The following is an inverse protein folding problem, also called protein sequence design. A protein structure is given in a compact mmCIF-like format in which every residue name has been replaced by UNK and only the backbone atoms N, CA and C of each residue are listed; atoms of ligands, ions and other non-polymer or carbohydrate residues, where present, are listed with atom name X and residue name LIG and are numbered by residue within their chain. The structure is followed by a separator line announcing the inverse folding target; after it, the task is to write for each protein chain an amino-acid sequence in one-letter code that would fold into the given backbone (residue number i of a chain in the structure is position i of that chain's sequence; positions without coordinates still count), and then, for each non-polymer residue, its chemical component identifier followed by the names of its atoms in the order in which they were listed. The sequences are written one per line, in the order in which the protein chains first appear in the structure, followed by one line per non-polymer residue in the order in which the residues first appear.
data_IF_417320859653
#
_entry.id   IF_417320859653
#
_cell.length_a   1.000
_cell.length_b   1.000
_cell.length_c   1.000
_cell.angle_alpha   90.00
_cell.angle_beta   90.00
_cell.angle_gamma   90.00
#
_symmetry.space_group_name_H-M   'P 1'
#
loop_
_entity.id
_entity.type
_entity.pdbx_description
1 polymer ?
#
# COMPACT_ATOMS: atom_id res chain seq x y z
N UNK A 1 -17.69 3.28 -11.16
CA UNK A 1 -16.68 2.26 -12.22
C UNK A 1 -17.67 1.27 -13.16
N UNK A 2 -17.29 1.20 -14.45
CA UNK A 2 -17.85 1.11 -15.09
C UNK A 2 -17.15 -0.55 -15.52
N UNK A 3 -17.54 -1.66 -15.44
CA UNK A 3 -17.44 -2.68 -15.28
C UNK A 3 -17.26 -3.50 -16.77
N UNK A 4 -17.98 -2.61 -17.82
CA UNK A 4 -17.79 -2.36 -19.05
C UNK A 4 -16.28 -3.04 -20.00
N UNK A 5 -15.37 -2.01 -19.01
CA UNK A 5 -14.15 -2.29 -20.05
C UNK A 5 -13.49 -3.50 -19.52
N UNK A 6 -13.52 -4.13 -18.22
CA UNK A 6 -13.00 -5.04 -17.65
C UNK A 6 -13.60 -6.23 -18.20
N UNK A 7 -14.64 -6.33 -18.25
CA UNK A 7 -15.08 -7.40 -19.39
C UNK A 7 -15.26 -7.81 -20.50
N UNK A 8 -14.82 -6.59 -21.27
CA UNK A 8 -14.74 -6.35 -22.37
C UNK A 8 -12.82 -7.43 -22.70
N UNK A 9 -12.24 -6.42 -21.75
CA UNK A 9 -10.52 -7.59 -21.60
C UNK A 9 -10.68 -8.79 -21.35
N UNK A 10 -11.36 -9.49 -20.26
CA UNK A 10 -11.44 -10.95 -20.56
C UNK A 10 -12.15 -11.22 -21.11
N UNK A 11 -12.97 -10.91 -22.22
CA UNK A 11 -14.01 -11.62 -23.24
C UNK A 11 -12.86 -11.88 -23.99
N UNK A 12 -11.70 -11.29 -24.31
CA UNK A 12 -10.90 -11.28 -25.63
C UNK A 12 -9.70 -12.18 -24.91
N UNK A 13 -9.78 -11.93 -23.94
CA UNK A 13 -8.76 -12.95 -23.33
C UNK A 13 -9.24 -14.33 -22.98
N UNK A 14 -8.17 -15.27 -22.49
CA UNK A 14 -8.37 -17.07 -22.48
C UNK A 14 -9.09 -16.99 -21.26
N UNK A 15 -9.55 -15.92 -20.64
CA UNK A 15 -9.77 -16.30 -19.20
C UNK A 15 -11.41 -16.46 -19.10
N UNK A 16 -11.90 -17.16 -19.97
CA UNK A 16 -13.83 -16.95 -20.06
C UNK A 16 -14.63 -17.18 -18.87
N UNK A 17 -14.00 -17.43 -17.75
CA UNK A 17 -14.51 -17.76 -16.63
C UNK A 17 -14.65 -16.60 -16.06
N UNK A 18 -13.95 -16.06 -16.07
CA UNK A 18 -13.75 -14.81 -15.16
C UNK A 18 -14.57 -13.23 -16.02
N UNK A 19 -15.12 -13.35 -17.55
CA UNK A 19 -15.56 -12.75 -18.03
C UNK A 19 -17.45 -13.09 -17.98
N UNK A 20 -17.53 -14.46 -17.23
CA UNK A 20 -18.69 -14.97 -16.68
C UNK A 20 -19.42 -14.33 -15.86
N UNK A 21 -18.15 -14.36 -14.66
CA UNK A 21 -18.63 -13.68 -13.63
C UNK A 21 -18.86 -12.15 -13.48
N UNK A 22 -17.95 -11.97 -14.74
CA UNK A 22 -18.15 -10.02 -14.09
C UNK A 22 -19.46 -9.43 -15.37
N UNK A 23 -19.97 -10.33 -16.45
CA UNK A 23 -20.94 -10.77 -16.70
C UNK A 23 -22.33 -10.57 -15.68
N UNK A 24 -22.48 -12.00 -15.07
CA UNK A 24 -23.60 -12.03 -13.99
C UNK A 24 -23.35 -10.90 -12.96
N UNK A 25 -22.44 -10.19 -12.49
CA UNK A 25 -22.25 -9.22 -11.62
C UNK A 25 -22.64 -7.89 -12.18
N UNK A 26 -22.57 -7.78 -13.58
CA UNK A 26 -22.85 -6.08 -14.42
C UNK A 26 -24.31 -6.42 -14.43
N UNK A 27 -24.91 -7.57 -14.50
CA UNK A 27 -26.47 -7.97 -14.45
C UNK A 27 -26.77 -7.42 -13.73
N UNK A 28 -26.41 -8.06 -12.50
CA UNK A 28 -27.22 -8.03 -11.18
C UNK A 28 -27.05 -6.28 -10.60
N UNK A 29 -25.98 -5.59 -10.80
CA UNK A 29 -25.83 -4.00 -11.10
C UNK A 29 -26.74 -3.43 -11.53
N UNK A 30 -27.10 -3.62 -13.12
CA UNK A 30 -27.74 -2.59 -13.88
C UNK A 30 -29.63 -3.34 -13.50
N UNK A 31 -30.00 -4.46 -13.28
CA UNK A 31 -31.00 -5.57 -13.16
C UNK A 31 -31.81 -5.57 -12.25
N UNK A 32 -30.74 -6.28 -10.95
CA UNK A 32 -31.55 -6.99 -10.02
C UNK A 32 -31.17 -6.73 -8.91
N UNK A 33 -30.15 -6.11 -8.15
CA UNK A 33 -29.64 -5.35 -7.00
C UNK A 33 -30.68 -3.97 -6.63
N UNK A 34 -31.11 -3.92 -5.48
CA UNK A 34 -32.01 -2.82 -5.12
C UNK A 34 -30.68 -1.71 -4.75
N UNK A 35 -30.78 -0.46 -4.54
CA UNK A 35 -30.28 0.76 -4.55
C UNK A 35 -29.46 0.98 -2.92
N UNK A 36 -30.05 0.63 -2.11
CA UNK A 36 -29.02 -0.09 -1.05
C UNK A 36 -28.09 -0.83 -1.04
N UNK A 37 -28.15 -1.89 -1.47
CA UNK A 37 -26.88 -3.36 -1.87
C UNK A 37 -26.25 -2.42 -2.16
N UNK A 38 -26.62 -1.44 -3.96
CA UNK A 38 -25.64 -1.45 -4.79
C UNK A 38 -24.62 -0.16 -3.72
N UNK A 39 -25.41 0.41 -3.18
CA UNK A 39 -24.24 1.82 -2.16
C UNK A 39 -23.52 0.86 -1.04
N UNK A 40 -24.13 -0.34 -0.64
CA UNK A 40 -23.14 -1.32 0.44
C UNK A 40 -21.89 -1.68 -0.14
N UNK A 41 -22.35 -2.27 -1.02
CA UNK A 41 -21.21 -2.65 -1.98
C UNK A 41 -20.06 -2.09 -2.53
N UNK A 42 -20.74 -1.07 -3.32
CA UNK A 42 -19.41 0.39 -3.31
C UNK A 42 -18.76 0.51 -2.43
N UNK A 43 -19.47 1.14 -0.96
CA UNK A 43 -18.61 1.30 -0.33
C UNK A 43 -17.04 -0.16 0.19
N UNK A 44 -18.07 -1.08 0.43
CA UNK A 44 -17.15 -2.19 1.10
C UNK A 44 -15.46 -2.33 -0.23
N UNK A 45 -16.02 -2.22 -1.89
CA UNK A 45 -15.50 -2.61 -3.11
C UNK A 45 -14.77 -1.45 -3.06
N UNK A 46 -14.85 0.15 -3.38
CA UNK A 46 -14.24 1.17 -3.26
C UNK A 46 -13.34 2.16 -2.56
N UNK A 47 -12.23 2.02 -2.06
CA UNK A 47 -11.80 3.00 -1.23
C UNK A 47 -11.52 4.44 -1.77
N UNK A 48 -11.68 5.10 -0.82
CA UNK A 48 -10.87 6.85 -1.54
C UNK A 48 -9.53 6.40 0.03
N UNK A 49 -8.31 6.68 -0.54
CA UNK A 49 -7.04 7.48 -0.26
C UNK A 49 -7.32 8.42 -0.01
N UNK A 50 -7.25 8.71 -1.14
CA UNK A 50 -7.17 10.49 -1.01
C UNK A 50 -7.99 11.85 -0.27
N UNK A 51 -8.94 11.04 -0.06
CA UNK A 51 -10.25 12.35 0.28
C UNK A 51 -10.84 12.79 -0.65
N UNK A 52 -10.72 12.81 -1.72
CA UNK A 52 -11.03 13.66 -3.07
C UNK A 52 -12.09 13.01 -3.73
N UNK A 53 -13.20 13.82 -4.03
CA UNK A 53 -14.30 13.09 -5.05
C UNK A 53 -13.82 12.33 -6.32
N UNK A 54 -14.19 11.43 -6.77
CA UNK A 54 -14.15 10.83 -7.86
C UNK A 54 -12.22 10.30 -7.53
N UNK A 55 -11.99 10.12 -6.33
CA UNK A 55 -10.76 9.34 -6.58
C UNK A 55 -10.79 8.12 -6.08
N UNK A 56 -11.67 7.39 -6.74
CA UNK A 56 -12.33 5.90 -5.56
C UNK A 56 -10.79 4.83 -6.48
N UNK A 57 -10.58 4.05 -6.00
CA UNK A 57 -9.89 2.81 -6.01
C UNK A 57 -10.54 1.57 -5.47
N UNK A 58 -10.09 0.41 -6.36
CA UNK A 58 -10.26 -0.78 -6.07
C UNK A 58 -9.62 -1.30 -4.62
N UNK A 59 -10.37 -1.67 -3.43
CA UNK A 59 -9.87 -1.87 -1.92
C UNK A 59 -8.75 -2.98 -2.13
N UNK A 60 -9.19 -4.11 -3.14
CA UNK A 60 -8.06 -5.50 -3.19
C UNK A 60 -7.00 -5.12 -3.99
N UNK A 61 -6.90 -4.37 -5.05
CA UNK A 61 -6.10 -3.82 -5.48
C UNK A 61 -4.92 -2.96 -4.94
N UNK A 62 -5.75 -1.92 -3.40
CA UNK A 62 -5.06 -1.22 -2.55
C UNK A 62 -4.29 -2.25 -1.87
N UNK A 63 -4.79 -3.17 -1.15
CA UNK A 63 -4.53 -4.38 -0.40
C UNK A 63 -3.28 -5.15 -0.89
N UNK A 64 -3.47 -5.66 -2.45
CA UNK A 64 -2.04 -6.18 -3.31
C UNK A 64 -1.05 -5.36 -3.34
N UNK A 65 -1.27 -4.19 -3.66
CA UNK A 65 -0.47 -3.22 -3.76
C UNK A 65 0.54 -2.99 -2.17
N UNK A 66 -0.25 -3.10 -1.17
CA UNK A 66 0.40 -3.17 0.15
C UNK A 66 1.17 -4.31 0.64
N UNK A 67 0.74 -5.38 0.26
CA UNK A 67 0.82 -6.88 1.09
C UNK A 67 2.46 -7.02 -0.51
N UNK A 68 2.73 -6.45 -1.23
CA UNK A 68 3.85 -6.27 -2.54
C UNK A 68 4.84 -5.81 -1.62
N UNK A 69 4.61 -4.83 -1.27
CA UNK A 69 5.28 -3.04 -0.44
C UNK A 69 6.08 -4.48 0.80
N UNK A 70 4.71 -4.44 1.64
CA UNK A 70 5.59 -5.10 3.21
C UNK A 70 6.13 -6.43 2.56
N UNK A 71 6.19 -7.35 1.58
CA UNK A 71 6.83 -8.50 1.31
C UNK A 71 8.06 -8.20 0.39
N UNK A 72 8.71 -6.95 -0.10
CA UNK A 72 9.45 -6.18 -0.03
C UNK A 72 10.48 -5.48 0.86
N UNK A 73 9.82 -5.36 1.69
CA UNK A 73 10.43 -4.59 2.97
C UNK A 73 11.20 -5.86 3.98
N UNK A 74 9.93 -6.96 4.18
CA UNK A 74 10.39 -7.67 5.14
C UNK A 74 11.86 -8.49 4.94
N UNK A 75 12.14 -8.78 3.20
CA UNK A 75 13.41 -9.29 2.84
C UNK A 75 14.88 -8.79 3.04
N UNK A 76 14.36 -8.26 4.39
CA UNK A 76 15.62 -7.27 4.77
C UNK A 76 15.98 -8.27 5.66
N UNK A 77 17.22 -8.67 5.81
CA UNK A 77 17.70 -9.30 7.11
C UNK A 77 18.03 -8.71 8.39
N UNK A 78 17.65 -7.65 9.02
CA UNK A 78 17.93 -7.52 10.09
C UNK A 78 16.87 -7.17 10.90
N UNK A 79 15.60 -7.32 10.69
CA UNK A 79 14.33 -7.74 11.54
C UNK A 79 13.60 -8.59 10.97
N UNK A 80 13.21 -9.91 12.37
CA UNK A 80 12.16 -10.47 11.68
C UNK A 80 10.61 -9.84 11.38
N UNK A 81 10.02 -10.56 10.12
CA UNK A 81 8.58 -9.81 9.82
C UNK A 81 7.51 -9.97 11.03
N UNK A 82 7.77 -11.28 12.00
CA UNK A 82 6.72 -10.86 12.86
C UNK A 82 6.98 -9.73 14.26
N UNK A 83 7.71 -9.15 14.11
CA UNK A 83 8.67 -8.37 15.00
C UNK A 83 7.57 -7.03 15.24
N UNK A 84 7.49 -7.10 16.90
CA UNK A 84 6.20 -6.16 16.93
C UNK A 84 6.95 -4.53 16.43
N UNK A 85 7.97 -4.30 15.83
CA UNK A 85 8.54 -2.92 15.01
C UNK A 85 7.51 -3.11 13.59
N UNK A 86 8.33 -4.31 13.09
CA UNK A 86 7.42 -4.12 11.74
C UNK A 86 5.67 -4.71 11.61
N UNK A 87 5.18 -4.99 12.49
CA UNK A 87 3.82 -5.00 12.81
C UNK A 87 3.56 -3.78 13.07
N UNK A 88 3.68 -2.89 14.19
CA UNK A 88 2.95 -1.25 14.63
C UNK A 88 3.97 -0.41 13.68
N UNK A 89 5.05 -0.53 13.54
CA UNK A 89 5.14 0.60 12.71
C UNK A 89 5.59 0.45 11.41
N UNK A 90 5.90 -0.42 10.68
CA UNK A 90 5.96 -0.35 9.36
C UNK A 90 5.29 -0.72 8.21
N UNK A 91 3.87 -2.01 8.91
CA UNK A 91 2.52 -2.27 8.28
C UNK A 91 1.29 -1.34 8.13
N UNK A 92 1.61 -0.45 9.27
CA UNK A 92 0.61 0.46 9.44
C UNK A 92 0.77 1.75 8.72
N UNK A 93 2.15 1.73 8.41
CA UNK A 93 2.65 3.40 8.00
C UNK A 93 2.91 2.91 5.99
N UNK A 94 2.83 2.29 6.10
CA UNK A 94 3.15 1.07 4.24
C UNK A 94 2.99 2.22 3.24
N UNK A 95 2.16 2.83 2.98
CA UNK A 95 1.46 4.06 2.36
C UNK A 95 2.02 5.12 2.40
N UNK A 96 2.26 5.59 3.83
CA UNK A 96 3.21 6.63 3.97
C UNK A 96 5.02 6.67 3.63
N UNK A 97 5.29 5.46 3.77
CA UNK A 97 6.41 4.97 3.48
C UNK A 97 6.88 5.12 1.77
N UNK A 98 5.87 4.77 1.33
CA UNK A 98 5.65 4.63 0.11
C UNK A 98 5.60 5.88 -0.62
N UNK A 99 4.64 6.86 -0.41
CA UNK A 99 4.32 8.35 -0.89
C UNK A 99 5.89 9.15 -0.35
N UNK A 100 6.51 9.01 0.81
CA UNK A 100 8.01 10.01 1.47
C UNK A 100 8.93 9.78 0.44
N UNK A 101 8.66 8.18 -0.13
CA UNK A 101 9.55 7.49 -1.39
C UNK A 101 9.99 8.43 -2.46
N UNK A 102 8.35 8.88 -2.66
CA UNK A 102 8.68 9.50 -4.22
C UNK A 102 9.12 11.03 -3.60
N UNK A 103 8.54 11.39 -2.92
CA UNK A 103 9.38 13.14 -2.14
C UNK A 103 10.38 13.00 -2.13
N UNK A 104 11.17 12.19 -1.79
CA UNK A 104 12.55 12.28 -1.63
C UNK A 104 13.38 11.87 -2.81
N UNK A 105 12.15 11.02 -3.83
CA UNK A 105 13.64 10.75 -5.08
C UNK A 105 13.13 12.08 -5.92
N UNK A 106 12.12 13.06 -5.28
CA UNK A 106 11.56 14.29 -5.92
C UNK A 106 12.62 15.38 -5.77
N UNK A 107 12.71 15.30 -4.43
CA UNK A 107 13.96 16.22 -4.09
C UNK A 107 15.30 16.55 -4.19
N UNK A 108 15.69 14.87 -4.50
CA UNK A 108 16.86 14.97 -4.85
C UNK A 108 16.78 14.27 -6.54
N UNK A 109 16.16 14.43 -7.32
CA UNK A 109 16.12 14.64 -8.89
C UNK A 109 16.37 13.39 -9.70
N UNK A 110 16.10 12.49 -8.33
CA UNK A 110 16.18 11.15 -8.83
C UNK A 110 14.68 10.44 -9.67
N UNK A 111 14.50 10.19 -10.80
CA UNK A 111 13.34 10.23 -11.46
C UNK A 111 12.86 8.17 -10.83
N UNK A 112 11.65 8.13 -11.09
CA UNK A 112 11.30 7.04 -10.60
C UNK A 112 11.71 5.85 -11.85
N UNK A 113 11.99 4.69 -11.62
CA UNK A 113 12.67 3.99 -12.35
C UNK A 113 11.22 3.22 -12.96
N UNK A 114 11.14 3.35 -14.60
CA UNK A 114 10.30 2.65 -15.20
C UNK A 114 10.05 1.03 -14.98
N UNK A 115 9.23 0.35 -15.29
CA UNK A 115 9.13 -1.23 -15.47
C UNK A 115 9.54 -1.32 -16.67
N UNK A 116 9.81 -0.27 -18.15
CA UNK A 116 9.95 -0.48 -19.19
C UNK A 116 11.46 -1.15 -18.74
N UNK A 117 11.63 -2.49 -20.08
CA UNK A 117 12.96 -3.20 -20.22
C UNK A 117 13.59 -2.30 -21.55
N UNK A 118 13.34 -1.35 -21.32
CA UNK A 118 14.47 -0.22 -21.86
C UNK A 118 15.80 -0.29 -21.74
N UNK A 119 17.13 -0.59 -22.37
CA UNK A 119 18.46 -0.24 -21.88
C UNK A 119 18.29 0.94 -21.35
N UNK A 120 18.67 0.83 -19.91
CA UNK A 120 18.63 1.96 -18.95
C UNK A 120 19.58 3.18 -18.99
N UNK A 121 19.91 4.20 -20.05
CA UNK A 121 20.73 4.96 -20.03
C UNK A 121 20.49 5.54 -18.86
N UNK A 122 21.74 5.62 -18.08
CA UNK A 122 22.40 6.44 -16.75
C UNK A 122 22.51 7.59 -17.26
N UNK A 123 21.62 8.53 -17.18
CA UNK A 123 22.01 9.91 -17.37
C UNK A 123 21.82 10.70 -15.92
N UNK A 124 23.23 10.77 -15.57
CA UNK A 124 23.29 11.53 -13.68
C UNK A 124 23.40 10.50 -12.28
N UNK A 125 24.80 10.95 -11.71
CA UNK A 125 25.74 10.40 -10.60
C UNK A 125 25.03 8.84 -10.07
N UNK A 126 25.98 8.25 -10.02
CA UNK A 126 26.00 6.77 -9.25
C UNK A 126 25.03 7.15 -7.57
N UNK A 127 24.21 5.99 -7.68
CA UNK A 127 23.41 6.21 -6.65
C UNK A 127 24.18 5.93 -5.43
N UNK A 128 25.14 5.08 -5.18
CA UNK A 128 25.94 5.07 -4.40
C UNK A 128 26.49 6.58 -3.67
N UNK A 129 26.87 7.12 -4.37
CA UNK A 129 27.17 8.42 -3.63
C UNK A 129 26.12 9.20 -3.19
N UNK A 130 25.20 9.41 -3.55
CA UNK A 130 23.81 9.83 -3.11
C UNK A 130 23.32 9.05 -1.44
N UNK A 131 23.55 7.69 -1.76
CA UNK A 131 23.56 7.09 -0.42
C UNK A 131 24.40 7.55 0.68
N UNK A 132 25.54 8.21 0.19
CA UNK A 132 26.85 8.28 1.44
C UNK A 132 26.51 9.66 1.82
N UNK A 133 26.14 10.57 1.01
CA UNK A 133 26.08 12.02 1.45
C UNK A 133 24.36 12.01 2.24
N UNK A 134 23.69 11.71 1.31
CA UNK A 134 22.08 11.28 2.53
C UNK A 134 22.71 11.02 4.30
N UNK A 135 23.63 9.49 4.41
CA UNK A 135 24.15 9.43 4.99
C UNK A 135 24.89 10.31 6.17
N UNK A 136 25.82 11.10 5.41
CA UNK A 136 26.38 12.11 5.76
C UNK A 136 25.77 13.69 5.94
N UNK A 137 24.44 13.40 5.96
CA UNK A 137 23.73 15.18 5.98
C UNK A 137 22.80 14.18 7.24
N UNK A 138 22.23 13.27 7.24
CA UNK A 138 21.83 12.45 8.67
C UNK A 138 22.89 12.57 9.79
N UNK A 139 23.97 11.69 9.30
CA UNK A 139 24.82 11.59 10.32
C UNK A 139 24.91 12.48 11.78
N UNK A 140 24.38 13.49 11.50
CA UNK A 140 25.03 14.86 12.82
C UNK A 140 23.76 14.53 13.44
N UNK A 141 22.64 13.87 13.31
CA UNK A 141 21.57 13.45 14.00
C UNK A 141 21.98 12.59 15.03
N UNK A 142 22.72 11.99 15.10
CA UNK A 142 23.34 11.08 16.12
C UNK A 142 23.88 11.37 17.48
N UNK A 143 23.81 12.77 17.60
CA UNK A 143 24.13 13.10 18.44
C UNK A 143 23.49 13.89 19.98
N UNK A 144 22.06 13.92 19.07
CA UNK A 144 20.83 13.86 20.09
C UNK A 144 20.50 12.83 20.84
N UNK A 145 21.03 12.81 21.95
CA UNK A 145 20.84 11.50 22.91
C UNK A 145 19.64 12.13 23.87
N UNK A 146 19.42 13.06 23.85
CA UNK A 146 18.25 13.76 24.68
C UNK A 146 17.10 14.70 23.59
N UNK A 147 15.77 14.08 23.44
CA UNK A 147 14.59 14.37 23.05
C UNK A 147 13.84 13.50 22.02
N UNK A 148 12.87 12.28 23.03
CA UNK A 148 12.40 11.74 22.50
C UNK A 148 12.20 10.63 23.78
N UNK A 149 12.71 10.59 25.12
CA UNK A 149 11.41 10.01 26.23
C UNK A 149 10.15 9.95 25.80
N UNK A 150 9.39 9.40 25.13
CA UNK A 150 8.10 8.98 25.27
C UNK A 150 7.80 7.91 26.60
N UNK A 151 7.22 8.65 27.13
CA UNK A 151 7.11 7.93 28.49
C UNK A 151 6.24 6.55 28.36
N UNK A 152 6.99 5.57 28.25
CA UNK A 152 5.97 4.57 28.29
C UNK A 152 4.57 4.03 28.43
N UNK A 153 3.69 3.48 28.14
CA UNK A 153 2.19 3.40 28.44
C UNK A 153 2.05 2.60 29.36
N UNK A 154 1.73 3.15 31.04
CA UNK A 154 1.53 2.57 32.17
C UNK A 154 0.71 0.89 31.67
N UNK A 155 1.57 -0.13 32.15
CA UNK A 155 0.39 -1.22 32.22
C UNK A 155 -0.61 -1.49 32.12
N UNK A 156 -1.82 -1.52 31.54
CA UNK A 156 -3.29 -1.36 31.49
C UNK A 156 -3.63 -2.57 33.17
N UNK A 157 -4.70 -2.36 33.42
CA UNK A 157 -5.06 -3.27 34.55
C UNK A 157 -5.54 -4.75 34.19
N UNK A 158 -4.90 -6.00 34.17
CA UNK A 158 -5.50 -7.21 33.97
C UNK A 158 -7.30 -6.98 33.76
N UNK A 159 -7.80 -6.73 33.32
CA UNK A 159 -9.08 -7.13 32.99
C UNK A 159 -9.50 -8.04 32.17
N UNK A 160 -9.59 -8.96 32.88
CA UNK A 160 -10.18 -10.87 32.88
C UNK A 160 -11.87 -10.58 31.78
N UNK A 161 -11.39 -11.02 30.26
CA UNK A 161 -12.44 -10.69 29.75
C UNK A 161 -12.72 -12.78 29.48
N UNK A 162 -13.94 -12.98 29.20
CA UNK A 162 -14.00 -14.93 29.58
C UNK A 162 -13.83 -15.38 27.61
N UNK A 163 -13.61 -16.30 28.03
CA UNK A 163 -13.14 -17.19 27.03
C UNK A 163 -14.47 -17.51 26.04
N UNK A 164 -14.60 -17.22 24.79
CA UNK A 164 -16.09 -17.85 24.10
C UNK A 164 -15.17 -18.60 23.16
N UNK A 165 -15.52 -20.21 23.96
CA UNK A 165 -14.93 -21.70 23.28
C UNK A 165 -15.49 -21.03 21.87
N UNK A 166 -15.04 -21.70 20.77
CA UNK A 166 -15.84 -22.74 19.86
C UNK A 166 -15.25 -23.72 19.65
#
# INVERSE_FOLDING_TARGET
MKPKVWLFTFTGSKASKYATELLELACGFIYEFPPELKNTLMKNWLCNITGLPGCWFLMDLMQEHNILKLKTKSQRRDEDFDGPFFQDVVSRNVQWFRRMKSVVNEAVHLQDRSNSHGSAKQQGLPSKHVRREICRILAPAAGIRHILAIPAPAPAPAAGMPVYRR
#
